data_IF_383272421231
#
_entry.id   IF_383272421231
#
_cell.length_a   1.000
_cell.length_b   1.000
_cell.length_c   1.000
_cell.angle_alpha   90.00
_cell.angle_beta   90.00
_cell.angle_gamma   90.00
#
_symmetry.space_group_name_H-M   'P 1'
#
loop_
_entity.id
_entity.type
_entity.pdbx_description
1 polymer ?
#
# COMPACT_ATOMS: atom_id res chain seq x y z
N UNK A 1 -6.07 -23.65 10.40
CA UNK A 1 -5.26 -22.68 10.81
C UNK A 1 -5.54 -21.68 9.61
N UNK A 2 -6.43 -20.37 9.89
CA UNK A 2 -6.61 -19.39 8.69
C UNK A 2 -4.96 -19.14 8.17
N UNK A 3 -4.26 -18.74 6.99
CA UNK A 3 -3.76 -17.65 7.01
C UNK A 3 -3.03 -16.90 7.76
N UNK A 4 -1.69 -16.32 7.35
CA UNK A 4 -1.52 -15.16 8.31
C UNK A 4 -1.33 -14.28 7.57
N UNK A 5 -2.07 -13.16 7.88
CA UNK A 5 -2.52 -12.25 7.07
C UNK A 5 -1.44 -11.26 7.12
N UNK A 6 -1.16 -10.77 5.83
CA UNK A 6 -0.07 -9.37 5.47
C UNK A 6 -1.12 -8.31 4.67
N UNK A 7 -1.09 -6.95 4.80
CA UNK A 7 -1.80 -6.09 4.18
C UNK A 7 -0.60 -5.58 3.59
N UNK A 8 -0.98 -5.40 1.80
CA UNK A 8 0.58 -4.58 1.44
C UNK A 8 -0.14 -3.09 0.89
N UNK A 9 0.20 -2.10 1.61
CA UNK A 9 -0.28 -1.04 1.40
C UNK A 9 1.27 0.33 0.74
N UNK A 10 0.90 1.25 0.82
CA UNK A 10 2.02 2.65 0.36
C UNK A 10 1.39 3.43 -0.92
N UNK A 11 2.67 4.30 -0.92
CA UNK A 11 2.29 5.42 -1.68
C UNK A 11 2.04 5.06 -3.29
N UNK A 12 1.30 5.79 -4.25
CA UNK A 12 0.94 5.09 -5.75
C UNK A 12 2.59 5.60 -6.16
N UNK A 13 2.66 4.41 -7.48
CA UNK A 13 4.12 4.79 -7.78
C UNK A 13 4.90 4.07 -7.36
N UNK A 14 5.25 3.81 -5.96
CA UNK A 14 6.24 3.08 -5.02
C UNK A 14 6.85 1.55 -5.66
N UNK A 15 5.74 0.98 -6.22
CA UNK A 15 6.26 -0.11 -6.51
C UNK A 15 5.58 -1.52 -5.55
N UNK A 16 4.13 -1.09 -5.21
CA UNK A 16 3.79 -2.07 -4.32
C UNK A 16 3.58 -3.54 -5.07
N UNK A 17 2.68 -2.94 -6.35
CA UNK A 17 3.16 -4.04 -7.81
C UNK A 17 3.57 -5.30 -7.64
N UNK A 18 4.97 -4.55 -8.20
CA UNK A 18 6.33 -5.29 -8.17
C UNK A 18 6.34 -5.93 -6.89
N UNK A 19 6.43 -5.30 -5.63
CA UNK A 19 6.69 -6.34 -4.90
C UNK A 19 5.66 -7.78 -4.16
N UNK A 20 4.09 -6.95 -4.39
CA UNK A 20 3.33 -8.52 -4.54
C UNK A 20 3.84 -9.44 -5.72
N UNK A 21 4.53 -8.77 -6.65
CA UNK A 21 4.71 -9.97 -7.62
C UNK A 21 6.05 -11.17 -6.89
N UNK A 22 6.81 -9.71 -6.46
CA UNK A 22 8.18 -10.52 -5.92
C UNK A 22 7.25 -11.89 -4.46
N UNK A 23 6.40 -11.09 -3.84
CA UNK A 23 6.09 -12.09 -2.70
C UNK A 23 5.55 -13.71 -3.60
N UNK A 24 4.33 -13.27 -4.80
CA UNK A 24 3.91 -14.30 -5.58
C UNK A 24 5.02 -15.32 -6.12
N UNK A 25 6.46 -15.34 -5.81
CA UNK A 25 7.36 -16.13 -6.21
C UNK A 25 7.17 -16.90 -5.21
N UNK A 26 7.33 -16.64 -3.72
CA UNK A 26 7.18 -17.43 -2.60
C UNK A 26 6.20 -18.74 -2.45
N UNK A 27 6.83 -19.89 -2.22
CA UNK A 27 5.89 -21.02 -2.47
C UNK A 27 5.08 -21.11 -1.01
N UNK A 28 5.11 -20.14 -0.19
CA UNK A 28 4.40 -20.23 1.35
C UNK A 28 3.64 -18.79 1.01
N UNK A 29 3.99 -18.04 0.07
CA UNK A 29 3.01 -16.46 0.41
C UNK A 29 1.52 -16.46 -1.00
N UNK A 30 0.86 -16.67 -0.71
CA UNK A 30 -0.44 -16.11 -1.90
C UNK A 30 0.04 -14.40 -1.84
N UNK A 31 0.03 -14.32 -2.91
CA UNK A 31 -0.57 -13.05 -3.66
C UNK A 31 -0.86 -12.97 -4.97
N UNK A 32 -2.02 -12.27 -5.33
CA UNK A 32 -2.33 -11.89 -6.48
C UNK A 32 -1.46 -11.11 -7.40
N UNK A 33 -1.06 -10.02 -6.89
CA UNK A 33 0.11 -9.44 -7.66
C UNK A 33 -0.96 -7.87 -8.16
N UNK A 34 -2.28 -7.92 -7.76
CA UNK A 34 -3.23 -6.91 -8.30
C UNK A 34 -3.72 -6.21 -6.66
N UNK A 35 -4.80 -5.02 -7.19
CA UNK A 35 -5.54 -4.80 -5.96
C UNK A 35 -6.30 -5.58 -5.84
N UNK A 36 -6.92 -5.79 -3.89
CA UNK A 36 -8.02 -6.43 -3.66
C UNK A 36 -9.21 -5.61 -3.13
N UNK A 37 -10.51 -6.17 -3.69
CA UNK A 37 -11.59 -5.53 -3.16
C UNK A 37 -11.67 -5.52 -1.18
N UNK A 38 -10.98 -6.62 -0.77
CA UNK A 38 -11.21 -6.98 0.50
C UNK A 38 -11.18 -5.60 1.63
N UNK A 39 -10.09 -5.02 1.97
CA UNK A 39 -9.92 -3.39 2.48
C UNK A 39 -11.25 -2.89 2.66
N UNK A 40 -11.50 -2.68 1.39
CA UNK A 40 -12.74 -1.76 1.21
C UNK A 40 -13.97 -2.58 1.71
N UNK A 41 -14.04 -3.92 1.01
CA UNK A 41 -15.53 -4.24 1.14
C UNK A 41 -15.42 -4.74 2.87
N UNK A 42 -14.38 -4.66 3.96
CA UNK A 42 -14.84 -4.72 5.29
C UNK A 42 -14.56 -3.21 5.87
N UNK A 43 -14.18 -2.12 5.16
CA UNK A 43 -14.44 -1.28 5.79
C UNK A 43 -15.65 -0.14 5.25
N UNK A 44 -16.81 -0.93 4.53
CA UNK A 44 -18.01 -0.89 4.32
C UNK A 44 -18.73 -1.60 5.14
N UNK A 45 -18.76 -2.92 5.04
CA UNK A 45 -19.29 -3.59 6.26
C UNK A 45 -19.33 -3.47 7.47
N UNK A 46 -18.09 -2.47 8.13
CA UNK A 46 -18.20 -2.13 9.60
C UNK A 46 -19.23 -0.22 9.38
N UNK A 47 -18.30 0.32 8.19
CA UNK A 47 -19.81 1.50 8.31
C UNK A 47 -21.06 1.35 8.12
N UNK A 48 -21.51 0.61 7.42
CA UNK A 48 -22.47 -0.32 7.56
C UNK A 48 -23.19 -0.61 8.47
N UNK A 49 -22.64 -1.43 9.31
CA UNK A 49 -23.05 -2.24 10.96
C UNK A 49 -23.34 -1.00 11.66
N UNK A 50 -22.21 -0.08 12.06
CA UNK A 50 -22.44 1.22 12.76
C UNK A 50 -23.69 1.95 12.21
N UNK A 51 -24.23 1.88 11.36
CA UNK A 51 -25.32 3.31 10.97
C UNK A 51 -26.54 1.87 11.52
N UNK A 52 -26.60 0.25 12.01
CA UNK A 52 -27.76 -0.08 11.76
C UNK A 52 -28.73 0.12 13.18
N UNK A 53 -29.43 0.60 12.95
CA UNK A 53 -30.57 0.69 14.10
C UNK A 53 -30.56 -0.32 15.22
N UNK A 54 -30.94 -1.76 14.72
CA UNK A 54 -30.65 -2.85 15.45
C UNK A 54 -29.31 -3.33 15.91
N UNK A 55 -28.45 -3.21 15.30
CA UNK A 55 -27.24 -3.13 15.97
C UNK A 55 -26.68 -2.09 16.78
N UNK A 56 -26.99 -1.29 16.79
CA UNK A 56 -26.33 0.11 18.07
C UNK A 56 -27.60 -0.73 18.92
N UNK A 57 -29.13 -0.75 19.00
CA UNK A 57 -29.63 -1.09 20.05
C UNK A 57 -29.15 -2.37 20.89
N UNK A 58 -28.80 -3.57 20.29
CA UNK A 58 -28.31 -4.59 20.84
C UNK A 58 -26.84 -4.28 21.44
N UNK A 59 -26.47 -3.36 20.93
CA UNK A 59 -24.99 -2.84 21.68
C UNK A 59 -25.03 -2.19 23.13
N UNK A 60 -26.66 -1.51 22.74
CA UNK A 60 -26.94 -0.97 24.56
C UNK A 60 -27.23 -1.60 25.38
N UNK A 61 -28.18 -2.79 25.14
CA UNK A 61 -28.68 -3.94 26.01
C UNK A 61 -27.15 -4.91 26.25
N UNK A 62 -26.83 -5.27 25.49
CA UNK A 62 -25.57 -6.27 25.42
C UNK A 62 -24.38 -5.85 25.19
N UNK A 63 -23.75 -5.60 25.36
CA UNK A 63 -22.28 -4.80 24.59
C UNK A 63 -21.12 -6.13 24.21
N UNK A 64 -21.07 -6.71 25.22
CA UNK A 64 -19.81 -7.68 25.53
C UNK A 64 -19.87 -8.73 24.30
N UNK A 65 -21.40 -8.99 24.36
CA UNK A 65 -21.89 -10.01 23.85
C UNK A 65 -22.00 -9.95 22.41
N UNK A 66 -22.53 -8.60 21.92
CA UNK A 66 -23.03 -7.98 20.71
C UNK A 66 -21.72 -7.61 20.00
N UNK A 67 -20.95 -6.86 20.73
CA UNK A 67 -19.48 -6.56 19.85
C UNK A 67 -18.33 -7.95 19.56
N UNK A 68 -18.44 -9.32 20.93
CA UNK A 68 -17.94 -10.25 20.28
C UNK A 68 -18.16 -11.17 19.33
N UNK A 69 -19.62 -11.08 18.67
CA UNK A 69 -20.63 -11.63 17.66
C UNK A 69 -19.87 -10.64 16.53
N UNK A 70 -20.19 -9.30 16.28
CA UNK A 70 -19.30 -8.55 15.63
C UNK A 70 -17.96 -8.35 15.31
N UNK A 71 -17.03 -8.57 16.10
CA UNK A 71 -15.61 -9.07 16.28
C UNK A 71 -15.12 -10.63 15.62
N UNK A 72 -16.65 -11.35 16.03
CA UNK A 72 -16.36 -13.04 14.84
C UNK A 72 -16.23 -12.79 13.53
N UNK A 73 -17.47 -12.17 13.48
CA UNK A 73 -18.20 -11.83 11.75
C UNK A 73 -17.05 -11.48 11.14
N UNK A 74 -16.48 -10.20 11.50
CA UNK A 74 -15.55 -9.46 10.82
C UNK A 74 -14.05 -10.40 10.52
N UNK A 75 -13.85 -11.48 11.58
CA UNK A 75 -12.49 -12.01 11.60
C UNK A 75 -13.28 -13.25 10.36
N UNK A 76 -14.18 -13.76 10.40
CA UNK A 76 -14.70 -14.54 9.32
C UNK A 76 -14.75 -13.89 7.80
N UNK A 77 -14.66 -13.01 7.94
CA UNK A 77 -14.89 -12.19 6.52
C UNK A 77 -13.62 -11.97 5.96
N UNK A 78 -12.53 -11.41 6.92
CA UNK A 78 -11.25 -11.23 6.43
C UNK A 78 -10.47 -12.52 5.96
N UNK A 79 -10.64 -13.85 7.02
CA UNK A 79 -9.82 -15.07 7.08
C UNK A 79 -10.77 -15.67 6.19
N UNK A 80 -12.00 -15.70 5.94
CA UNK A 80 -12.62 -16.22 4.72
C UNK A 80 -12.54 -16.20 3.45
N UNK A 81 -12.09 -14.99 3.01
CA UNK A 81 -11.89 -14.53 1.54
C UNK A 81 -10.70 -15.14 0.91
N UNK A 82 -9.71 -15.67 1.98
CA UNK A 82 -8.79 -16.64 1.46
C UNK A 82 -8.82 -17.82 1.68
N UNK A 83 -9.33 -18.42 2.16
CA UNK A 83 -9.69 -19.57 3.18
C UNK A 83 -9.12 -20.90 2.30
N UNK A 84 -9.57 -20.78 1.40
CA UNK A 84 -9.36 -22.11 -0.12
C UNK A 84 -7.61 -21.55 -0.53
N UNK A 85 -6.90 -20.86 -0.19
CA UNK A 85 -5.65 -20.39 -0.93
C UNK A 85 -4.51 -21.42 -0.98
N UNK A 86 -5.10 -21.97 0.09
CA UNK A 86 -3.49 -23.01 0.45
C UNK A 86 -2.73 -22.83 0.53
N UNK A 87 -2.28 -21.69 1.43
CA UNK A 87 -0.78 -20.67 1.58
C UNK A 87 -0.46 -20.60 3.17
N UNK A 88 0.02 -20.96 4.16
CA UNK A 88 0.65 -20.17 5.31
C UNK A 88 0.18 -18.90 5.13
N UNK A 89 0.97 -18.21 4.48
CA UNK A 89 0.66 -16.40 4.29
C UNK A 89 -0.02 -15.89 3.23
N UNK A 90 -0.72 -14.66 3.47
CA UNK A 90 -1.98 -14.40 2.24
C UNK A 90 -1.15 -13.14 2.23
N UNK A 91 -0.67 -12.45 1.25
CA UNK A 91 -0.35 -10.67 0.81
C UNK A 91 -1.58 -10.13 0.02
N UNK A 92 -2.58 -9.38 0.78
CA UNK A 92 -4.01 -8.70 -0.08
C UNK A 92 -2.70 -6.88 -0.04
N UNK A 93 -3.36 -6.75 -1.18
CA UNK A 93 -2.32 -5.40 -1.71
C UNK A 93 -4.01 -4.62 -1.99
N UNK A 94 -4.01 -3.62 -0.88
CA UNK A 94 -4.32 -2.38 -0.82
C UNK A 94 -4.25 -1.06 -0.50
N UNK A 95 -4.21 0.00 -0.61
CA UNK A 95 -3.28 1.23 -0.10
C UNK A 95 -3.97 1.67 1.30
N UNK A 96 -5.40 1.75 1.34
CA UNK A 96 -6.09 1.76 2.57
C UNK A 96 -5.69 0.82 3.67
N UNK A 97 -4.88 -0.42 3.74
CA UNK A 97 -4.98 -0.90 4.47
C UNK A 97 -3.86 -0.56 5.96
N UNK A 98 -3.04 0.55 5.13
CA UNK A 98 -2.08 1.31 6.45
C UNK A 98 -2.92 2.25 7.53
N UNK A 99 -4.29 3.06 6.94
CA UNK A 99 -4.93 3.43 7.29
C UNK A 99 -6.25 2.77 8.18
N UNK A 100 -6.41 1.35 8.08
CA UNK A 100 -6.76 1.05 9.40
C UNK A 100 -6.02 -0.57 10.15
N UNK A 101 -4.72 0.17 10.09
CA UNK A 101 -3.95 -0.99 10.97
C UNK A 101 -4.04 -1.16 12.22
N UNK A 102 -5.12 -0.31 12.83
CA UNK A 102 -5.31 -0.55 14.31
C UNK A 102 -6.87 -1.96 14.46
N UNK A 103 -7.41 -1.23 14.05
CA UNK A 103 -8.83 -2.34 13.46
C UNK A 103 -8.44 -3.21 12.94
N UNK A 104 -7.62 -3.48 12.22
CA UNK A 104 -7.17 -5.08 11.42
C UNK A 104 -6.24 -5.59 12.38
N UNK A 105 -5.59 -5.20 13.72
CA UNK A 105 -4.65 -5.97 14.65
C UNK A 105 -5.75 -6.24 15.51
N UNK A 106 -6.97 -5.51 15.40
CA UNK A 106 -8.29 -6.02 16.54
C UNK A 106 -8.81 -7.33 15.93
N UNK A 107 -9.22 -7.22 14.48
CA UNK A 107 -9.46 -8.92 14.15
C UNK A 107 -8.75 -9.81 14.28
N UNK A 108 -7.30 -9.76 13.74
CA UNK A 108 -6.37 -10.74 13.70
C UNK A 108 -4.64 -9.82 14.52
N UNK A 109 -4.15 -9.78 15.72
CA UNK A 109 -3.20 -9.51 16.67
C UNK A 109 -2.23 -9.84 15.77
N UNK A 110 -2.11 -10.72 14.48
CA UNK A 110 -0.73 -11.25 14.21
C UNK A 110 -0.58 -10.63 13.02
N UNK A 111 -1.73 -9.97 12.27
CA UNK A 111 -1.45 -9.50 10.93
C UNK A 111 -0.42 -8.49 10.39
N UNK A 112 0.46 -8.61 9.95
CA UNK A 112 1.42 -7.72 9.37
C UNK A 112 1.33 -6.62 8.25
N UNK A 113 2.51 -5.63 8.05
CA UNK A 113 1.83 -4.35 7.14
C UNK A 113 3.17 -4.17 6.56
N UNK A 114 2.79 -4.75 5.05
CA UNK A 114 4.52 -3.75 4.20
C UNK A 114 3.68 -2.27 3.40
N UNK A 115 4.57 -1.67 3.73
CA UNK A 115 4.35 -0.46 3.56
C UNK A 115 5.70 -0.18 1.97
N UNK A 116 5.05 0.14 0.56
CA UNK A 116 6.21 0.24 0.14
C UNK A 116 6.04 2.05 -0.57
N UNK A 117 7.33 2.46 0.18
CA UNK A 117 7.65 4.42 0.03
C UNK A 117 8.54 4.16 -1.13
N UNK A 118 8.59 5.38 -1.77
CA UNK A 118 9.54 5.90 -2.87
C UNK A 118 9.69 7.64 -2.78
N UNK A 119 10.68 8.29 -3.03
CA UNK A 119 11.31 9.44 -3.09
C UNK A 119 9.97 10.24 -3.67
N UNK A 120 9.32 11.05 -3.05
CA UNK A 120 8.38 12.34 -3.28
C UNK A 120 8.30 12.71 -4.41
N UNK A 121 9.33 13.04 -5.42
CA UNK A 121 9.03 14.05 -7.02
C UNK A 121 9.24 12.71 -7.79
N UNK A 122 10.05 11.66 -7.56
CA UNK A 122 9.95 10.97 -8.34
C UNK A 122 8.54 10.15 -8.63
N UNK A 123 7.37 10.05 -7.81
CA UNK A 123 5.85 9.69 -7.39
C UNK A 123 5.48 10.93 -8.31
N UNK A 124 5.76 11.96 -8.15
CA UNK A 124 4.73 13.12 -8.35
C UNK A 124 5.90 13.41 -9.88
N UNK A 125 6.45 12.82 -10.65
CA UNK A 125 7.68 12.88 -11.95
C UNK A 125 6.84 11.84 -12.66
N UNK A 126 6.49 10.66 -12.08
CA UNK A 126 6.07 9.19 -12.07
C UNK A 126 4.35 9.28 -12.80
N UNK A 127 3.96 10.24 -11.79
CA UNK A 127 2.07 10.80 -12.40
C UNK A 127 1.87 11.49 -13.55
N UNK A 128 2.95 13.12 -13.52
CA UNK A 128 2.91 13.83 -14.29
C UNK A 128 3.10 13.13 -16.29
N UNK A 129 4.40 12.01 -15.78
CA UNK A 129 4.65 11.14 -16.83
C UNK A 129 3.40 10.69 -17.55
N UNK A 130 2.85 10.36 -17.31
CA UNK A 130 1.78 9.62 -17.46
C UNK A 130 0.40 11.03 -18.20
N UNK A 131 0.16 11.85 -17.45
CA UNK A 131 -0.84 12.88 -17.67
C UNK A 131 -0.43 13.33 -18.98
N UNK A 132 0.93 13.65 -19.26
CA UNK A 132 1.41 14.17 -20.10
C UNK A 132 1.17 13.24 -21.90
N UNK A 133 1.47 11.74 -21.26
CA UNK A 133 0.71 10.98 -22.65
C UNK A 133 -0.19 11.51 -22.90
N UNK A 134 -1.59 11.61 -21.82
CA UNK A 134 -3.22 11.59 -22.11
C UNK A 134 -3.34 13.74 -22.33
N UNK A 135 -2.98 14.10 -22.13
CA UNK A 135 -2.95 15.78 -22.16
C UNK A 135 -4.23 15.91 -22.61
N UNK A 136 -4.43 15.60 -23.49
CA UNK A 136 -5.75 16.08 -24.72
C UNK A 136 -7.38 15.69 -23.94
N UNK A 137 -7.01 14.98 -22.56
CA UNK A 137 -8.39 14.14 -22.22
C UNK A 137 -8.10 14.60 -20.26
N UNK A 138 -9.07 14.87 -20.31
CA UNK A 138 -9.36 15.51 -18.97
C UNK A 138 -10.46 13.81 -17.93
N UNK A 139 -9.75 13.48 -17.05
CA UNK A 139 -10.12 12.49 -16.14
C UNK A 139 -10.92 12.61 -14.59
N UNK A 140 -12.02 12.02 -14.44
CA UNK A 140 -12.24 12.16 -13.23
C UNK A 140 -11.01 12.86 -12.07
N UNK A 141 -10.42 12.57 -12.00
CA UNK A 141 -8.79 13.30 -11.33
C UNK A 141 -8.71 14.92 -11.88
N UNK A 142 -9.47 15.87 -12.35
CA UNK A 142 -9.30 16.52 -13.09
C UNK A 142 -7.98 17.14 -12.82
N UNK A 143 -6.76 16.86 -13.33
CA UNK A 143 -5.36 17.47 -13.35
C UNK A 143 -5.06 17.95 -14.50
N UNK A 144 -5.64 17.92 -15.41
CA UNK A 144 -6.45 18.60 -16.95
C UNK A 144 -6.28 20.12 -16.59
N UNK A 145 -6.78 20.59 -15.19
CA UNK A 145 -7.57 22.18 -15.41
C UNK A 145 -6.01 22.82 -14.83
N UNK A 146 -5.06 22.00 -14.06
CA UNK A 146 -4.10 22.73 -13.33
C UNK A 146 -2.86 22.25 -14.28
N UNK A 147 -2.10 23.84 -14.07
CA UNK A 147 -0.13 24.06 -14.57
C UNK A 147 0.49 22.70 -13.34
N UNK A 148 1.82 22.76 -13.91
CA UNK A 148 2.49 21.48 -13.49
C UNK A 148 2.46 21.41 -11.89
N UNK A 149 2.59 23.10 -11.41
CA UNK A 149 2.50 23.36 -9.95
C UNK A 149 1.46 22.55 -9.18
N UNK A 150 0.33 23.15 -9.70
CA UNK A 150 -0.89 23.23 -9.29
C UNK A 150 -1.34 21.58 -9.49
N UNK A 151 -0.86 20.97 -10.26
CA UNK A 151 -0.87 19.29 -10.16
C UNK A 151 -0.76 18.87 -9.28
N UNK A 152 0.74 19.36 -8.59
CA UNK A 152 1.64 18.77 -7.61
C UNK A 152 0.54 19.29 -6.03
N UNK A 153 0.26 20.62 -6.31
CA UNK A 153 -0.95 20.96 -5.09
C UNK A 153 -1.71 19.86 -4.48
N UNK A 154 -2.69 19.44 -6.21
CA UNK A 154 -3.78 18.71 -6.14
C UNK A 154 -3.38 17.59 -5.50
N UNK A 155 -1.94 16.66 -6.02
CA UNK A 155 -2.18 15.38 -5.62
C UNK A 155 -1.38 15.30 -4.48
N UNK A 156 -0.44 16.17 -3.63
CA UNK A 156 -0.34 16.50 -2.59
C UNK A 156 -1.43 16.62 -1.30
N UNK A 157 -2.46 17.58 -1.45
CA UNK A 157 -3.29 17.39 -0.99
C UNK A 157 -4.11 16.12 0.42
N UNK A 158 -4.20 16.35 1.22
CA UNK A 158 -4.63 15.46 2.29
C UNK A 158 -5.46 14.15 1.95
N UNK A 159 -5.84 14.42 0.97
CA UNK A 159 -7.52 13.91 0.48
C UNK A 159 -7.18 12.95 -0.72
N UNK A 160 -6.24 13.38 -1.42
CA UNK A 160 -6.06 13.35 -2.52
C UNK A 160 -4.61 12.02 -2.79
N UNK A 161 -4.29 11.77 -4.17
CA UNK A 161 -3.88 10.56 -4.67
C UNK A 161 -2.35 10.19 -3.51
N UNK A 162 -1.73 11.15 -3.38
CA UNK A 162 -0.06 11.28 -3.21
C UNK A 162 -0.70 11.27 -1.34
N UNK A 163 -1.50 12.81 -1.06
CA UNK A 163 -1.60 12.87 -0.18
C UNK A 163 -2.12 12.34 0.98
N UNK A 164 -3.13 11.59 0.79
CA UNK A 164 -3.68 10.37 1.62
C UNK A 164 -2.99 9.52 2.38
N UNK A 165 -2.62 8.54 1.43
CA UNK A 165 -1.75 7.64 2.06
C UNK A 165 -0.34 8.21 2.89
N UNK A 166 0.28 9.49 1.96
CA UNK A 166 1.22 10.05 2.77
C UNK A 166 0.93 10.52 4.37
N UNK A 167 -0.51 11.00 4.29
CA UNK A 167 -0.73 11.25 5.71
C UNK A 167 -1.18 10.31 6.45
N UNK A 168 -1.32 8.92 6.40
CA UNK A 168 -1.80 7.40 6.39
C UNK A 168 0.33 6.97 7.28
N UNK A 169 0.71 7.45 6.13
CA UNK A 169 2.07 6.56 6.72
C UNK A 169 2.61 7.42 8.02
N UNK A 170 2.11 9.04 7.85
CA UNK A 170 2.77 10.16 8.76
C UNK A 170 2.03 9.76 10.52
N UNK A 171 1.15 9.43 10.59
CA UNK A 171 0.05 8.68 11.44
C UNK A 171 0.81 7.63 12.11
N UNK A 172 1.62 6.88 11.59
CA UNK A 172 2.30 5.70 12.25
C UNK A 172 3.64 5.97 12.87
N UNK A 173 3.83 7.45 12.99
CA UNK A 173 4.73 8.34 14.29
C UNK A 173 4.24 8.01 15.07
N UNK A 174 2.77 8.26 15.14
CA UNK A 174 2.10 8.29 16.50
C UNK A 174 1.26 6.97 17.46
N UNK A 175 1.59 5.89 16.45
CA UNK A 175 1.15 4.52 16.95
C UNK A 175 1.99 4.30 18.04
N UNK A 176 1.46 3.19 19.08
CA UNK A 176 2.05 2.13 20.07
C UNK A 176 3.46 1.72 19.60
N UNK A 177 4.00 1.10 19.89
CA UNK A 177 5.61 0.65 19.66
C UNK A 177 5.35 -0.99 18.83
N UNK A 178 4.42 -1.54 19.77
CA UNK A 178 3.83 -2.56 19.76
C UNK A 178 2.40 -2.72 17.87
N UNK A 179 2.52 -2.03 17.56
CA UNK A 179 1.59 -1.44 16.47
C UNK A 179 2.67 -1.17 15.35
N UNK A 180 3.70 -0.33 15.27
CA UNK A 180 5.03 -0.28 14.69
C UNK A 180 5.26 -1.50 14.17
N UNK A 181 5.93 -2.04 15.27
CA UNK A 181 6.02 -3.66 15.18
C UNK A 181 5.77 -4.46 14.10
N UNK A 182 4.67 -4.22 13.50
CA UNK A 182 3.57 -4.85 12.57
C UNK A 182 3.85 -4.15 11.45
N UNK A 183 4.67 -3.16 11.38
CA UNK A 183 4.69 -2.46 9.86
C UNK A 183 6.31 -2.51 9.37
N UNK A 184 6.53 -2.77 8.54
CA UNK A 184 7.87 -3.03 7.47
C UNK A 184 7.38 -2.02 6.39
N UNK A 185 8.70 -1.08 6.57
CA UNK A 185 8.31 -0.08 4.88
C UNK A 185 9.53 -1.09 4.22
N UNK A 186 9.17 -0.86 2.79
CA UNK A 186 10.14 -1.34 1.73
C UNK A 186 10.58 0.08 1.07
N UNK A 187 11.15 0.28 1.02
CA UNK A 187 11.77 1.25 -0.18
C UNK A 187 11.78 1.24 -1.45
N UNK A 188 11.25 1.70 -2.50
CA UNK A 188 10.91 1.25 -3.94
C UNK A 188 12.57 1.06 -4.58
N UNK A 189 13.59 2.14 -4.09
CA UNK A 189 15.14 2.29 -4.80
C UNK A 189 16.16 0.98 -4.23
N UNK A 190 15.39 0.79 -2.90
CA UNK A 190 16.33 -0.68 -2.73
C UNK A 190 15.66 -1.65 -3.21
N UNK A 191 13.76 -2.24 -3.34
CA UNK A 191 13.71 -2.66 -4.09
C UNK A 191 14.30 -3.26 -6.02
N UNK A 192 14.58 -1.70 -6.20
CA UNK A 192 15.39 -2.13 -7.57
C UNK A 192 16.76 -2.37 -7.83
N UNK A 193 17.52 -1.54 -6.92
CA UNK A 193 19.09 -1.86 -6.74
C UNK A 193 19.28 -2.90 -5.92
N UNK A 194 18.90 -3.69 -5.28
CA UNK A 194 19.14 -4.49 -4.41
C UNK A 194 18.05 -6.01 -3.95
N UNK A 195 17.19 -5.80 -4.79
CA UNK A 195 15.92 -6.85 -4.73
C UNK A 195 16.23 -8.70 -3.82
N UNK A 196 17.16 -8.82 -4.10
CA UNK A 196 17.89 -10.27 -3.54
C UNK A 196 17.68 -9.95 -1.99
N UNK A 197 18.54 -8.81 -1.68
CA UNK A 197 18.98 -8.63 -0.02
C UNK A 197 17.49 -7.97 0.65
N UNK A 198 16.44 -7.10 -0.39
CA UNK A 198 15.70 -6.75 0.25
C UNK A 198 14.29 -7.51 0.24
N UNK A 199 13.79 -8.77 -0.44
CA UNK A 199 13.62 -9.20 -0.06
C UNK A 199 13.90 -10.66 0.80
N UNK A 200 15.25 -10.97 1.06
CA UNK A 200 15.64 -11.93 2.42
C UNK A 200 15.44 -11.22 3.40
N UNK A 201 15.55 -9.50 3.57
CA UNK A 201 14.92 -8.92 4.99
C UNK A 201 13.65 -9.21 5.32
N UNK A 202 12.64 -8.62 3.97
CA UNK A 202 11.60 -9.02 4.20
C UNK A 202 10.94 -10.62 4.45
N UNK A 203 11.20 -11.52 4.22
CA UNK A 203 10.66 -12.78 4.09
C UNK A 203 11.59 -13.34 5.77
N UNK A 204 12.74 -12.63 6.14
CA UNK A 204 12.73 -12.90 7.16
C UNK A 204 11.93 -12.19 8.38
N UNK A 205 11.62 -11.01 7.81
CA UNK A 205 10.88 -10.22 9.23
C UNK A 205 9.60 -10.94 8.93
N UNK A 206 8.66 -11.12 7.66
CA UNK A 206 7.43 -11.85 7.50
C UNK A 206 7.51 -13.64 8.35
N UNK A 207 8.45 -13.92 8.72
CA UNK A 207 8.75 -15.42 9.45
C UNK A 207 9.19 -16.33 8.27
N UNK A 208 8.81 -15.96 7.11
CA UNK A 208 8.76 -17.31 6.20
C UNK A 208 10.23 -18.10 5.95
N UNK A 209 10.57 -19.20 4.81
CA UNK A 209 11.55 -19.12 4.45
C UNK A 209 12.20 -18.79 4.04
N UNK A 210 13.47 -18.77 3.22
CA UNK A 210 14.62 -18.10 2.72
C UNK A 210 14.17 -18.59 1.27
N UNK A 211 13.80 -17.94 0.37
CA UNK A 211 13.58 -18.03 -1.09
C UNK A 211 14.73 -17.40 -1.88
N UNK A 212 15.00 -17.19 -2.64
CA UNK A 212 15.91 -17.00 -4.30
C UNK A 212 14.82 -16.61 -5.11
N UNK A 213 14.64 -14.91 -5.52
CA UNK A 213 14.23 -14.29 -6.18
C UNK A 213 14.97 -14.25 -7.51
N UNK A 214 14.82 -14.83 -8.80
CA UNK A 214 15.56 -14.12 -9.93
C UNK A 214 14.69 -12.75 -10.30
N UNK A 215 15.63 -11.50 -10.12
CA UNK A 215 15.64 -10.28 -10.48
C UNK A 215 15.22 -10.29 -12.35
N UNK A 216 15.77 -11.70 -12.97
CA UNK A 216 15.86 -11.12 -14.36
C UNK A 216 14.26 -11.97 -15.19
N UNK A 217 13.57 -12.81 -14.47
CA UNK A 217 12.47 -13.24 -14.55
C UNK A 217 11.34 -14.04 -13.70
N UNK A 218 10.60 -12.60 -13.80
CA UNK A 218 9.45 -12.70 -13.28
C UNK A 218 8.09 -13.28 -13.71
N UNK A 219 7.52 -13.79 -12.85
CA UNK A 219 6.36 -14.58 -13.84
C UNK A 219 5.30 -13.11 -13.53
N UNK A 220 4.81 -13.10 -14.86
CA UNK A 220 3.77 -12.13 -15.12
C UNK A 220 2.20 -12.37 -14.53
N UNK A 221 2.10 -11.88 -13.88
CA UNK A 221 0.68 -12.21 -13.41
C UNK A 221 -0.39 -11.76 -14.23
N UNK A 222 -1.54 -12.50 -14.87
CA UNK A 222 -2.57 -11.66 -15.99
C UNK A 222 -3.20 -10.75 -15.82
N UNK A 223 -3.33 -10.42 -13.86
CA UNK A 223 -4.12 -8.90 -14.02
C UNK A 223 -3.18 -8.45 -14.03
N UNK A 224 -3.66 -7.07 -14.48
CA UNK A 224 -3.09 -5.64 -13.70
C UNK A 224 -4.17 -5.08 -13.47
N UNK A 225 -3.90 -4.11 -12.60
CA UNK A 225 -4.63 -2.85 -12.71
C UNK A 225 -5.85 -2.68 -11.51
N UNK A 226 -5.86 -2.31 -10.78
CA UNK A 226 -6.03 -1.16 -9.43
C UNK A 226 -6.59 0.19 -10.14
N UNK A 227 -6.36 0.57 -11.75
CA UNK A 227 -7.00 2.13 -12.41
C UNK A 227 -8.16 1.54 -13.24
N UNK A 228 -9.21 2.99 -12.62
CA UNK A 228 -10.40 2.43 -13.30
C UNK A 228 -9.57 3.51 -14.82
N UNK A 229 -8.69 4.05 -14.71
CA UNK A 229 -8.23 4.77 -16.06
C UNK A 229 -6.63 3.98 -16.47
N UNK A 230 -7.10 2.72 -17.56
CA UNK A 230 -6.67 2.03 -18.27
C UNK A 230 -5.41 2.62 -18.93
N UNK A 231 -6.12 3.84 -19.84
CA UNK A 231 -5.25 5.00 -20.76
C UNK A 231 -4.19 5.62 -20.35
N UNK A 232 -4.52 6.39 -18.85
CA UNK A 232 -3.44 7.11 -17.95
C UNK A 232 -2.46 6.20 -17.20
N UNK A 233 -3.04 5.04 -16.63
CA UNK A 233 -2.48 5.02 -15.30
C UNK A 233 -1.96 3.02 -15.14
N UNK A 234 -1.56 2.82 -16.89
CA UNK A 234 -1.47 1.37 -17.40
C UNK A 234 -0.37 0.84 -16.18
N UNK A 235 -0.36 0.46 -15.72
CA UNK A 235 0.63 -1.10 -15.23
C UNK A 235 0.98 -1.45 -15.99
N UNK A 236 1.60 -1.84 -16.94
CA UNK A 236 2.91 -2.82 -17.66
C UNK A 236 3.38 -3.32 -16.62
N UNK A 237 3.31 -4.64 -16.45
CA UNK A 237 3.89 -5.82 -15.59
C UNK A 237 5.26 -6.01 -16.12
N UNK A 238 6.27 -5.98 -15.50
CA UNK A 238 7.93 -6.49 -15.90
C UNK A 238 7.82 -7.25 -15.62
N UNK A 239 8.63 -7.87 -17.02
CA UNK A 239 9.38 -9.50 -16.88
C UNK A 239 10.55 -9.44 -16.17
N UNK A 240 10.90 -8.39 -15.86
CA UNK A 240 12.52 -8.33 -15.28
C UNK A 240 12.36 -7.02 -14.23
N UNK A 241 13.19 -7.22 -13.35
CA UNK A 241 13.68 -5.68 -12.93
C UNK A 241 14.86 -4.94 -13.36
N UNK A 242 14.25 -3.55 -13.40
CA UNK A 242 15.51 -2.85 -14.43
C UNK A 242 15.49 -1.34 -13.47
N UNK A 243 16.69 -0.84 -13.57
CA UNK A 243 16.57 0.73 -12.73
C UNK A 243 15.67 1.29 -13.44
N UNK A 244 14.91 2.17 -12.63
CA UNK A 244 13.82 3.39 -12.94
C UNK A 244 14.55 3.82 -13.90
N UNK A 245 13.21 4.27 -14.59
CA UNK A 245 13.70 5.84 -15.25
C UNK A 245 13.28 6.79 -14.25
N UNK A 246 14.86 7.67 -14.28
CA UNK A 246 14.54 8.78 -13.58
C UNK A 246 13.50 10.09 -14.17
N UNK A 247 12.88 10.68 -13.30
CA UNK A 247 12.05 11.96 -13.98
C UNK A 247 12.44 13.37 -13.70
N UNK A 248 13.05 14.21 -14.32
CA UNK A 248 13.15 15.31 -13.98
C UNK A 248 11.87 16.22 -13.19
N UNK A 249 12.54 16.73 -12.33
CA UNK A 249 11.37 17.56 -11.66
C UNK A 249 11.62 18.82 -11.24
N UNK A 250 10.73 19.10 -11.89
CA UNK A 250 10.91 21.28 -11.51
C UNK A 250 11.03 21.75 -9.86
N UNK A 251 12.11 22.69 -10.20
CA UNK A 251 12.55 22.86 -8.93
C UNK A 251 11.74 23.22 -8.07
N UNK A 252 10.64 24.34 -8.43
CA UNK A 252 9.52 25.02 -7.73
C UNK A 252 8.69 23.93 -7.37
N UNK A 253 8.40 22.71 -7.62
CA UNK A 253 7.86 21.49 -7.22
C UNK A 253 8.28 20.68 -6.04
N UNK A 254 10.11 20.59 -6.76
CA UNK A 254 10.62 19.75 -5.26
C UNK A 254 10.50 20.63 -4.22
N UNK A 255 10.94 21.94 -4.08
CA UNK A 255 11.25 22.81 -3.01
C UNK A 255 9.44 23.05 -1.93
N UNK A 256 8.50 22.65 -3.09
CA UNK A 256 7.10 22.42 -2.16
C UNK A 256 6.76 21.22 -1.72
N UNK A 257 7.70 20.21 -2.26
CA UNK A 257 7.58 18.76 -1.92
C UNK A 257 8.42 18.92 -0.28
N UNK A 258 9.59 19.15 -0.43
CA UNK A 258 10.78 19.25 0.25
C UNK A 258 10.03 19.93 1.56
N UNK A 259 9.52 21.20 1.43
CA UNK A 259 8.68 22.06 2.34
C UNK A 259 7.68 21.17 3.19
N UNK A 260 6.47 20.86 2.47
CA UNK A 260 5.83 20.07 2.87
C UNK A 260 5.91 18.43 3.75
N UNK A 261 6.66 17.95 3.21
CA UNK A 261 7.09 16.72 3.62
C UNK A 261 8.38 16.39 4.05
N UNK A 262 8.92 17.35 4.86
CA UNK A 262 10.11 17.13 5.46
C UNK A 262 10.34 15.93 6.42
N UNK A 263 9.54 15.86 7.03
CA UNK A 263 9.79 14.75 8.37
C UNK A 263 9.58 13.51 7.50
N UNK A 264 9.32 12.93 6.38
CA UNK A 264 9.19 12.36 5.42
C UNK A 264 10.37 11.83 4.62
N UNK A 265 11.29 13.24 4.63
CA UNK A 265 12.81 12.52 4.18
C UNK A 265 13.56 12.42 5.18
N UNK A 266 13.38 12.93 6.11
CA UNK A 266 13.95 12.73 7.72
C UNK A 266 14.26 11.90 8.36
N UNK A 267 12.92 10.95 7.75
CA UNK A 267 12.29 9.36 8.72
C UNK A 267 13.05 8.60 7.02
N UNK A 268 12.92 8.72 5.86
CA UNK A 268 13.05 7.38 5.07
C UNK A 268 14.33 7.62 3.62
N UNK A 269 14.54 9.10 4.23
CA UNK A 269 16.11 9.32 3.41
C UNK A 269 16.72 10.74 4.07
N UNK A 270 17.50 10.09 5.30
CA UNK A 270 18.30 10.92 5.59
C UNK A 270 19.51 10.77 4.96
N UNK A 271 19.72 12.80 5.27
CA UNK A 271 21.13 12.67 4.62
C UNK A 271 22.12 12.18 4.87
N UNK A 272 23.35 11.13 4.81
CA UNK A 272 24.49 10.58 4.95
C UNK A 272 25.49 11.25 6.30
N UNK A 273 25.40 10.63 7.37
CA UNK A 273 26.05 11.15 8.64
C UNK A 273 27.28 11.53 8.03
N UNK A 274 27.63 13.25 8.06
CA UNK A 274 28.79 13.47 7.63
C UNK A 274 30.09 12.44 8.74
N UNK A 275 31.25 12.19 8.35
CA UNK A 275 31.81 11.52 9.70
C UNK A 275 32.56 12.08 9.26
#
# INVERSE_FOLDING_TARGET
>A
MPPNFVGVAGLPRSGSSLLCLLLAEHPEIHCEGHSSPLCNSLLMTRRTISDDQFMLSQLDVQFDTTSGHLKSAMQGFLHGWYADCGKPVVADKNRAWLHCVEFVLQLDPDAKFLVTIRELGQIYGSIEAQHQKTILLDFIDHLADFDRLGRADQLFAKDKAIGAPLSSIQSVQDLPQAVKDRIFFVRFEDLMVRPADTMTAVYKWLGVSAHKIDPRKLTVRPHESDSHFRHKYLHRQQTKIAPPKMHEIPLRVQELINKACGWYYDWFYPAPKAK
#
